data_IF_519194826823
#
_entry.id   IF_519194826823
#
_cell.length_a   1.000
_cell.length_b   1.000
_cell.length_c   1.000
_cell.angle_alpha   90.00
_cell.angle_beta   90.00
_cell.angle_gamma   90.00
#
_symmetry.space_group_name_H-M   'P 1'
#
loop_
_entity.id
_entity.type
_entity.pdbx_description
1 polymer ?
#
# COMPACT_ATOMS: atom_id res chain seq x y z
N UNK A 1 37.74 14.17 6.68
CA UNK A 1 37.11 13.91 5.25
C UNK A 1 36.37 12.67 4.72
N UNK A 2 34.56 12.49 5.68
CA UNK A 2 34.37 11.13 5.13
C UNK A 2 32.77 11.10 4.28
N UNK A 3 32.08 12.59 4.46
CA UNK A 3 30.96 12.79 3.88
C UNK A 3 31.13 12.59 2.54
N UNK A 4 31.72 13.24 1.74
CA UNK A 4 31.43 13.37 0.64
C UNK A 4 31.29 11.85 -0.74
N UNK A 5 31.74 11.10 -0.25
CA UNK A 5 31.59 9.82 -0.89
C UNK A 5 30.50 9.10 -0.56
N UNK A 6 29.93 8.88 0.80
CA UNK A 6 28.62 8.26 1.01
C UNK A 6 27.51 9.00 0.59
N UNK A 7 27.69 10.19 0.73
CA UNK A 7 26.12 11.21 0.19
C UNK A 7 25.94 10.77 -1.15
N UNK A 8 27.10 10.62 -2.69
CA UNK A 8 27.16 10.51 -3.64
C UNK A 8 26.57 8.88 -4.17
N UNK A 9 26.90 7.79 -3.00
CA UNK A 9 26.32 6.68 -3.35
C UNK A 9 25.14 6.63 -2.75
N UNK A 10 24.79 7.16 -1.38
CA UNK A 10 22.89 7.19 -1.17
C UNK A 10 22.23 7.72 -2.28
N UNK A 11 22.89 8.37 -3.08
CA UNK A 11 22.29 9.10 -4.04
C UNK A 11 22.05 7.84 -5.31
N UNK A 12 23.17 7.35 -5.75
CA UNK A 12 22.95 6.44 -6.47
C UNK A 12 21.97 5.16 -6.28
N UNK A 13 22.36 4.50 -5.43
CA UNK A 13 21.19 3.82 -4.94
C UNK A 13 20.10 3.70 -5.15
N UNK A 14 19.65 5.27 -4.26
CA UNK A 14 18.10 5.81 -4.72
C UNK A 14 17.81 5.85 -5.70
N UNK A 15 18.12 6.44 -6.62
CA UNK A 15 17.80 6.82 -8.05
C UNK A 15 17.70 5.32 -8.66
N UNK A 16 18.65 4.42 -8.27
CA UNK A 16 18.32 3.39 -8.81
C UNK A 16 16.78 2.62 -8.76
N UNK A 17 16.55 3.08 -7.09
CA UNK A 17 15.16 2.14 -6.75
C UNK A 17 14.20 2.89 -7.38
N UNK A 18 14.38 4.54 -7.24
CA UNK A 18 13.16 5.06 -7.97
C UNK A 18 13.45 4.80 -9.48
N UNK A 19 13.96 5.00 -10.75
CA UNK A 19 14.43 4.35 -11.60
C UNK A 19 12.97 2.60 -11.42
N UNK A 20 13.67 1.87 -10.87
CA UNK A 20 13.21 0.53 -11.18
C UNK A 20 11.65 1.42 -11.00
N UNK A 21 11.30 1.73 -10.26
CA UNK A 21 9.75 1.94 -9.68
C UNK A 21 9.17 2.36 -11.26
N UNK A 22 9.67 3.63 -11.46
CA UNK A 22 9.33 4.54 -12.95
C UNK A 22 9.22 3.23 -14.33
N UNK A 23 9.73 2.03 -14.40
CA UNK A 23 10.41 1.27 -15.50
C UNK A 23 8.88 0.07 -15.28
N UNK A 24 9.16 -0.19 -14.26
CA UNK A 24 7.77 -1.40 -13.81
C UNK A 24 6.52 -0.54 -13.81
N UNK A 25 6.14 0.87 -13.48
CA UNK A 25 5.17 1.03 -13.92
C UNK A 25 4.91 1.75 -15.45
N UNK A 26 5.88 1.77 -16.00
CA UNK A 26 5.71 2.14 -17.43
C UNK A 26 5.31 0.80 -18.31
N UNK A 27 6.36 -0.19 -18.37
CA UNK A 27 6.10 -1.98 -18.99
C UNK A 27 6.24 -2.60 -18.42
N UNK A 28 6.03 -2.80 -17.14
CA UNK A 28 5.67 -4.25 -16.02
C UNK A 28 7.07 -5.08 -15.75
N UNK A 29 6.56 -5.65 -14.93
CA UNK A 29 8.23 -6.93 -14.21
C UNK A 29 8.71 -7.34 -15.59
N UNK A 30 8.05 -7.73 -16.21
CA UNK A 30 8.76 -8.87 -17.69
C UNK A 30 9.93 -7.91 -18.21
N UNK A 31 9.29 -6.45 -18.71
CA UNK A 31 9.91 -5.82 -19.51
C UNK A 31 11.08 -5.02 -18.57
N UNK A 32 11.25 -5.21 -17.38
CA UNK A 32 12.30 -4.25 -16.42
C UNK A 32 13.23 -5.23 -16.57
N UNK A 33 14.46 -4.68 -17.19
CA UNK A 33 16.06 -5.10 -17.41
C UNK A 33 16.79 -3.88 -16.49
N UNK A 34 17.79 -4.48 -16.43
CA UNK A 34 18.88 -3.45 -15.96
C UNK A 34 19.38 -2.06 -17.09
N UNK A 35 19.06 -2.87 -17.67
CA UNK A 35 19.59 -1.19 -19.10
C UNK A 35 18.61 -1.02 -19.34
N UNK A 36 16.93 -1.21 -19.30
CA UNK A 36 15.79 -0.22 -18.80
C UNK A 36 15.94 0.62 -17.72
N UNK A 37 16.35 0.34 -16.54
CA UNK A 37 16.38 1.15 -15.12
C UNK A 37 17.51 1.68 -15.11
N UNK A 38 18.94 1.49 -16.26
CA UNK A 38 19.48 2.81 -16.33
C UNK A 38 19.54 3.67 -17.71
N UNK A 39 18.69 3.52 -18.64
CA UNK A 39 18.17 3.39 -19.61
C UNK A 39 18.04 5.34 -19.25
N UNK A 40 18.57 6.49 -20.16
CA UNK A 40 18.75 7.60 -19.81
C UNK A 40 19.35 8.40 -19.15
N UNK A 41 19.72 7.38 -18.25
CA UNK A 41 20.65 8.27 -17.12
C UNK A 41 21.77 8.13 -16.99
N UNK A 42 23.11 8.65 -16.43
CA UNK A 42 24.16 8.79 -16.42
C UNK A 42 24.50 7.81 -15.30
N UNK A 43 23.90 6.46 -14.87
CA UNK A 43 24.68 5.61 -13.89
C UNK A 43 24.99 4.52 -14.75
N UNK A 44 25.87 3.85 -14.42
CA UNK A 44 26.56 2.74 -15.37
C UNK A 44 25.85 1.52 -14.60
N UNK A 45 25.48 0.48 -15.62
CA UNK A 45 24.77 -0.47 -15.59
C UNK A 45 25.25 -1.39 -13.72
N UNK A 46 26.64 -1.54 -14.09
CA UNK A 46 27.59 -2.09 -13.12
C UNK A 46 27.51 -1.84 -11.54
N UNK A 47 26.93 -0.64 -11.43
CA UNK A 47 26.41 0.07 -10.04
C UNK A 47 25.08 -0.57 -9.30
N UNK A 48 24.25 -1.51 -10.37
CA UNK A 48 23.14 -2.26 -9.80
C UNK A 48 23.89 -3.49 -9.00
N UNK A 49 25.10 -4.09 -9.65
CA UNK A 49 25.42 -6.05 -8.82
C UNK A 49 26.33 -4.29 -7.87
N UNK A 50 26.88 -3.23 -7.62
CA UNK A 50 27.40 -3.02 -6.64
C UNK A 50 26.37 -2.83 -5.39
N UNK A 51 25.06 -2.72 -5.06
CA UNK A 51 24.49 -2.01 -4.29
C UNK A 51 23.37 -3.49 -4.38
N UNK A 52 23.22 -3.80 -5.39
CA UNK A 52 22.10 -5.07 -4.79
C UNK A 52 23.11 -6.32 -5.40
N UNK A 53 22.17 -7.37 -4.57
CA UNK A 53 22.98 -8.62 -5.04
C UNK A 53 22.91 -9.07 -6.63
N UNK A 54 21.64 -9.10 -7.34
CA UNK A 54 21.07 -8.91 -8.58
C UNK A 54 19.92 -8.43 -8.83
N UNK A 55 19.34 -8.39 -10.12
CA UNK A 55 18.26 -7.11 -10.16
C UNK A 55 17.03 -7.96 -9.70
N UNK A 56 16.30 -9.30 -9.27
CA UNK A 56 15.73 -9.63 -8.31
C UNK A 56 15.79 -9.16 -7.01
N UNK A 57 17.22 -8.58 -6.29
CA UNK A 57 16.76 -7.62 -5.04
C UNK A 57 16.74 -6.39 -4.96
N UNK A 58 17.03 -5.75 -5.82
CA UNK A 58 16.13 -4.34 -6.75
C UNK A 58 14.95 -4.21 -6.66
N UNK A 59 14.20 -5.46 -7.30
CA UNK A 59 12.48 -5.08 -7.64
C UNK A 59 12.05 -5.05 -6.57
N UNK A 60 12.91 -6.17 -5.48
CA UNK A 60 12.21 -6.31 -4.26
C UNK A 60 12.28 -5.15 -3.29
N UNK A 61 13.34 -4.68 -3.13
CA UNK A 61 14.12 -3.17 -2.42
C UNK A 61 13.03 -2.20 -2.83
N UNK A 62 12.62 -2.11 -4.77
CA UNK A 62 11.70 -0.97 -4.77
C UNK A 62 10.17 -0.86 -3.97
N UNK A 63 9.72 -2.21 -4.35
CA UNK A 63 8.68 -2.82 -3.57
C UNK A 63 8.55 -2.30 -2.19
N UNK A 64 9.73 -2.88 -1.69
CA UNK A 64 9.88 -2.75 -0.08
C UNK A 64 9.77 -0.83 0.60
N UNK A 65 10.15 -0.10 -0.54
CA UNK A 65 10.00 1.52 -0.38
C UNK A 65 8.65 1.63 -0.60
N UNK A 66 8.25 1.17 -1.42
CA UNK A 66 6.16 1.64 -1.60
C UNK A 66 5.53 0.66 -0.94
N UNK A 67 6.12 -0.02 0.15
CA UNK A 67 5.31 -0.77 0.92
C UNK A 67 5.26 -0.67 1.97
N UNK A 68 6.42 0.46 2.34
CA UNK A 68 6.31 0.93 3.76
C UNK A 68 6.02 2.10 3.83
N UNK A 69 5.93 3.27 2.09
CA UNK A 69 4.94 4.19 2.43
C UNK A 69 3.51 4.04 2.34
N UNK A 70 3.58 3.47 2.39
CA UNK A 70 2.18 2.73 2.41
C UNK A 70 1.95 2.45 4.09
N UNK A 71 2.41 1.78 4.45
CA UNK A 71 2.35 1.27 5.85
C UNK A 71 2.46 2.75 7.06
N UNK A 72 3.54 3.82 6.24
CA UNK A 72 3.49 4.77 7.16
C UNK A 72 2.16 5.76 7.07
N UNK A 73 1.68 6.41 5.48
CA UNK A 73 0.89 6.68 5.54
C UNK A 73 -0.86 6.00 6.02
N UNK A 74 -0.77 4.82 6.34
CA UNK A 74 -2.30 3.92 7.41
C UNK A 74 -1.66 4.56 8.59
N UNK A 75 -0.58 3.90 9.00
CA UNK A 75 -0.63 4.28 10.40
C UNK A 75 -0.36 5.60 10.97
N UNK A 76 -0.11 6.38 9.80
CA UNK A 76 -0.67 8.15 10.56
C UNK A 76 -2.01 8.48 11.03
N UNK A 77 -2.72 7.57 10.14
CA UNK A 77 -4.42 7.91 10.46
C UNK A 77 -5.13 6.90 11.14
N UNK A 78 -4.13 5.85 11.54
CA UNK A 78 -5.15 4.81 12.57
C UNK A 78 -5.81 4.67 13.45
N UNK A 79 -5.07 5.83 14.52
CA UNK A 79 -5.74 6.37 15.52
C UNK A 79 -7.18 6.43 15.47
N UNK A 80 -7.51 7.39 13.98
CA UNK A 80 -9.08 8.06 13.94
C UNK A 80 -9.52 6.43 13.80
N UNK A 81 -9.27 5.70 14.10
CA UNK A 81 -10.64 4.05 14.26
C UNK A 81 -10.64 4.55 15.93
N UNK A 82 -9.97 5.53 16.85
CA UNK A 82 -10.08 5.13 18.12
C UNK A 82 -11.42 5.94 18.43
N UNK A 83 -11.67 7.24 17.77
CA UNK A 83 -12.44 8.56 18.47
C UNK A 83 -13.90 7.90 18.72
N UNK A 84 -13.87 7.98 19.92
CA UNK A 84 -15.33 7.35 20.56
C UNK A 84 -16.67 8.41 19.93
N UNK A 85 -16.15 10.00 19.84
CA UNK A 85 -17.02 10.63 19.76
C UNK A 85 -17.88 10.28 18.43
N UNK A 86 -17.75 9.87 17.60
CA UNK A 86 -17.80 9.66 16.00
C UNK A 86 -18.27 7.65 16.12
N UNK A 87 -19.43 7.67 15.03
CA UNK A 87 -19.71 6.30 15.03
C UNK A 87 -18.80 5.63 14.17
N UNK A 88 -18.47 4.57 14.21
CA UNK A 88 -17.39 3.46 13.50
C UNK A 88 -17.72 4.00 12.08
N UNK A 89 -18.61 4.50 11.28
CA UNK A 89 -18.80 4.69 9.58
C UNK A 89 -17.97 5.65 9.48
N UNK A 90 -18.00 6.64 10.18
CA UNK A 90 -17.37 7.93 10.33
C UNK A 90 -16.29 8.18 10.87
N UNK A 91 -15.62 7.30 11.71
CA UNK A 91 -14.07 6.83 11.55
C UNK A 91 -13.21 6.02 10.74
N UNK A 92 -14.13 5.29 9.93
CA UNK A 92 -13.33 4.46 9.04
C UNK A 92 -13.49 5.61 8.25
N UNK A 93 -14.40 6.59 7.55
CA UNK A 93 -14.17 7.16 6.36
C UNK A 93 -13.03 8.75 6.53
N UNK A 94 -13.04 8.76 7.81
CA UNK A 94 -12.04 9.55 7.91
C UNK A 94 -10.44 8.94 8.06
N UNK A 95 -10.35 7.37 8.08
CA UNK A 95 -8.89 6.94 7.92
C UNK A 95 -8.65 6.68 6.36
N UNK A 96 -10.04 5.97 5.72
CA UNK A 96 -10.00 6.01 4.61
C UNK A 96 -9.14 6.66 3.65
N UNK A 97 -9.96 8.21 3.79
CA UNK A 97 -10.09 9.34 2.89
C UNK A 97 -8.06 9.33 2.13
N UNK A 98 -7.31 9.60 3.52
CA UNK A 98 -6.55 9.99 3.18
C UNK A 98 -5.43 8.76 2.68
N UNK A 99 -5.63 7.52 2.55
CA UNK A 99 -4.98 6.42 2.25
C UNK A 99 -5.29 6.27 1.24
N UNK A 100 -7.03 6.51 0.40
CA UNK A 100 -7.37 6.40 -0.73
C UNK A 100 -6.38 7.59 -1.47
N UNK A 101 -6.40 9.15 -1.36
CA UNK A 101 -5.73 10.02 -1.99
C UNK A 101 -4.39 9.84 -1.92
N UNK A 102 -3.51 8.97 -1.16
CA UNK A 102 -2.48 8.60 -0.89
C UNK A 102 -2.31 7.33 -2.55
N UNK A 103 -2.98 6.67 -2.61
CA UNK A 103 -2.89 5.60 -3.58
C UNK A 103 -3.43 6.10 -5.28
N UNK A 104 -3.74 7.15 -4.97
CA UNK A 104 -4.28 8.03 -6.21
C UNK A 104 -3.18 9.38 -6.68
N UNK A 105 -2.82 9.68 -5.92
CA UNK A 105 -1.84 10.74 -5.93
C UNK A 105 -0.57 10.91 -6.55
N UNK A 106 0.02 9.52 -6.36
CA UNK A 106 1.00 8.87 -7.79
C UNK A 106 1.03 7.68 -8.02
N UNK A 107 0.20 8.26 -9.54
CA UNK A 107 0.34 6.70 -10.86
C UNK A 107 1.13 6.16 -10.39
N UNK A 108 2.24 6.52 -10.71
CA UNK A 108 3.54 5.60 -11.35
C UNK A 108 4.11 4.66 -10.01
N UNK A 109 3.71 5.05 -8.73
CA UNK A 109 4.27 4.50 -7.50
C UNK A 109 2.79 3.08 -7.36
N UNK A 110 1.77 3.56 -7.76
CA UNK A 110 0.47 2.79 -7.33
C UNK A 110 0.82 1.63 -8.66
N UNK A 111 0.86 1.99 -9.55
CA UNK A 111 0.94 0.85 -10.60
C UNK A 111 2.23 -0.30 -10.29
N UNK A 112 3.32 0.74 -10.14
CA UNK A 112 4.61 -0.18 -9.43
C UNK A 112 4.27 -1.47 -8.64
N UNK A 113 3.41 -0.24 -7.26
CA UNK A 113 3.20 -1.52 -6.14
C UNK A 113 2.14 -2.36 -6.91
N UNK A 114 1.51 -2.23 -7.65
CA UNK A 114 0.09 -3.25 -7.91
C UNK A 114 0.96 -4.19 -8.67
N UNK A 115 1.69 -3.81 -10.01
CA UNK A 115 2.16 -4.80 -11.00
C UNK A 115 3.26 -5.76 -10.25
N UNK A 116 3.72 -5.22 -8.78
CA UNK A 116 4.23 -6.19 -7.98
C UNK A 116 4.23 -7.11 -6.92
N UNK A 117 3.04 -6.16 -6.60
CA UNK A 117 2.28 -7.26 -5.50
C UNK A 117 1.13 -8.34 -5.71
N UNK A 118 0.99 -8.54 -7.35
CA UNK A 118 0.31 -9.22 -7.79
C UNK A 118 1.24 -10.55 -8.80
N UNK A 119 2.38 -10.09 -8.82
CA UNK A 119 3.36 -11.13 -9.34
C UNK A 119 3.56 -12.06 -8.78
N UNK A 120 4.68 -13.12 -9.59
CA UNK A 120 5.14 -13.94 -9.08
C UNK A 120 6.26 -13.72 -7.86
N UNK A 121 6.98 -12.70 -8.01
CA UNK A 121 8.03 -11.98 -7.40
C UNK A 121 7.52 -11.93 -5.92
N UNK A 122 6.38 -11.35 -5.86
CA UNK A 122 6.05 -11.07 -4.10
C UNK A 122 5.89 -11.98 -3.21
N UNK A 123 5.29 -13.30 -4.21
CA UNK A 123 5.25 -14.29 -3.11
C UNK A 123 6.58 -14.85 -2.91
N UNK A 124 7.44 -15.17 -3.68
CA UNK A 124 8.91 -15.84 -3.73
C UNK A 124 10.09 -14.77 -3.12
N UNK A 125 9.61 -13.49 -3.08
CA UNK A 125 10.78 -12.16 -2.32
C UNK A 125 10.05 -11.58 -1.04
N UNK A 126 8.88 -11.11 -1.23
CA UNK A 126 8.48 -10.22 -0.47
C UNK A 126 7.09 -10.43 0.35
N UNK A 127 6.44 -11.95 0.32
CA UNK A 127 5.13 -11.65 1.21
C UNK A 127 5.51 -12.33 2.46
N UNK A 128 6.46 -12.61 3.59
CA UNK A 128 6.80 -12.45 4.72
C UNK A 128 7.29 -10.81 5.41
N UNK A 129 7.97 -10.22 4.32
CA UNK A 129 8.33 -9.13 4.96
C UNK A 129 7.45 -8.29 4.76
N UNK A 130 6.31 -7.88 4.01
CA UNK A 130 4.81 -7.26 3.59
C UNK A 130 4.47 -7.73 4.89
N UNK A 131 4.08 -8.97 5.54
CA UNK A 131 3.06 -9.37 6.61
C UNK A 131 4.07 -8.92 7.88
N UNK A 132 5.10 -9.15 7.97
CA UNK A 132 6.05 -8.46 9.05
C UNK A 132 5.38 -6.86 8.92
N UNK A 133 5.94 -6.14 8.04
CA UNK A 133 5.82 -4.86 8.03
C UNK A 133 4.33 -4.21 8.28
N UNK A 134 3.16 -5.13 8.27
CA UNK A 134 1.89 -5.31 8.04
C UNK A 134 1.64 -4.99 9.53
N UNK A 135 2.52 -5.68 10.81
CA UNK A 135 2.42 -6.52 12.08
C UNK A 135 1.79 -5.43 13.16
N UNK A 136 2.45 -4.13 13.15
CA UNK A 136 1.84 -2.97 14.13
C UNK A 136 0.27 -2.73 13.47
N UNK A 137 0.21 -2.67 12.25
CA UNK A 137 -1.39 -2.47 11.70
C UNK A 137 -2.36 -3.28 12.47
N UNK A 138 -1.76 -4.76 11.97
CA UNK A 138 -2.45 -5.66 12.78
C UNK A 138 -2.95 -5.72 14.14
N UNK A 139 -2.03 -5.39 14.84
CA UNK A 139 -2.10 -5.08 16.31
C UNK A 139 -3.40 -3.87 16.44
N UNK A 140 -3.02 -2.70 15.78
CA UNK A 140 -4.02 -1.74 15.81
C UNK A 140 -4.94 -1.87 15.60
N UNK A 141 -6.05 -2.38 14.80
CA UNK A 141 -6.72 -2.81 13.95
C UNK A 141 -7.78 -4.69 15.00
N UNK A 142 -7.22 -4.96 15.43
CA UNK A 142 -7.56 -6.21 16.25
C UNK A 142 -8.41 -4.93 17.74
N UNK A 143 -7.89 -4.06 17.84
CA UNK A 143 -8.76 -3.30 19.23
C UNK A 143 -10.41 -2.67 18.27
N UNK A 144 -10.12 -2.96 16.88
CA UNK A 144 -11.33 -2.45 16.43
C UNK A 144 -12.40 -3.64 16.17
N UNK A 145 -11.75 -4.56 15.54
CA UNK A 145 -12.35 -6.06 15.40
C UNK A 145 -12.79 -7.18 16.10
N UNK A 146 -13.44 -7.67 16.22
CA UNK A 146 -13.83 -8.52 17.13
C UNK A 146 -12.83 -9.78 17.04
N UNK A 147 -12.55 -10.27 18.00
CA UNK A 147 -11.70 -11.46 18.05
C UNK A 147 -11.44 -12.66 17.51
N UNK A 148 -12.66 -13.06 16.95
CA UNK A 148 -12.76 -13.96 15.95
C UNK A 148 -12.55 -13.36 14.73
N UNK A 149 -11.95 -12.04 14.08
CA UNK A 149 -11.71 -11.52 13.09
C UNK A 149 -10.37 -12.10 12.82
N UNK A 150 -10.23 -12.21 11.55
CA UNK A 150 -8.84 -12.50 10.95
C UNK A 150 -8.57 -10.97 10.54
N UNK A 151 -7.78 -10.17 11.59
CA UNK A 151 -7.40 -8.86 10.94
C UNK A 151 -6.81 -9.31 9.81
N UNK A 152 -5.60 -9.84 9.15
CA UNK A 152 -4.88 -10.11 8.25
C UNK A 152 -5.31 -10.16 6.59
N UNK A 153 -6.54 -11.06 6.64
CA UNK A 153 -7.69 -11.19 5.93
C UNK A 153 -8.15 -10.04 5.68
N UNK A 154 -8.98 -9.24 6.44
CA UNK A 154 -9.71 -8.34 6.43
C UNK A 154 -8.84 -6.96 5.77
N UNK A 155 -7.58 -6.76 6.44
CA UNK A 155 -6.50 -5.77 5.86
C UNK A 155 -6.30 -6.28 4.50
N UNK A 156 -6.17 -7.32 4.02
CA UNK A 156 -5.43 -7.82 2.87
C UNK A 156 -6.83 -7.03 1.76
N UNK A 157 -8.13 -7.43 1.92
CA UNK A 157 -9.69 -7.01 1.33
C UNK A 157 -9.35 -6.08 1.40
N UNK A 158 -9.53 -4.84 2.27
CA UNK A 158 -9.18 -3.66 2.42
C UNK A 158 -8.49 -3.40 0.99
N UNK A 159 -7.02 -3.51 0.87
CA UNK A 159 -5.95 -3.28 0.17
C UNK A 159 -6.86 -3.67 -1.26
N UNK A 160 -7.19 -4.98 -1.37
CA UNK A 160 -7.48 -5.46 -2.70
C UNK A 160 -8.37 -4.97 -3.59
N UNK A 161 -9.73 -4.01 -2.58
CA UNK A 161 -10.60 -3.67 -2.96
C UNK A 161 -9.75 -2.06 -4.03
N UNK A 162 -9.13 -1.32 -2.14
CA UNK A 162 -8.80 -0.27 -2.79
C UNK A 162 -7.95 0.06 -4.32
N UNK A 163 -6.86 -1.32 -4.69
CA UNK A 163 -5.90 -1.28 -5.33
C UNK A 163 -6.80 -1.41 -6.76
N UNK A 164 -7.80 -2.12 -6.64
CA UNK A 164 -8.55 -2.58 -7.74
C UNK A 164 -9.12 -1.61 -7.91
N UNK A 165 -9.37 -0.56 -7.66
CA UNK A 165 -10.57 0.74 -8.08
C UNK A 165 -9.46 1.71 -8.18
N UNK A 166 -8.12 1.67 -7.90
CA UNK A 166 -7.08 2.97 -8.35
C UNK A 166 -6.89 2.81 -9.56
N UNK A 167 -6.58 1.03 -10.23
CA UNK A 167 -6.38 0.84 -11.52
C UNK A 167 -7.36 1.54 -12.43
N UNK A 168 -8.34 1.23 -11.95
CA UNK A 168 -9.78 1.62 -12.98
C UNK A 168 -9.97 3.23 -13.19
N UNK A 169 -9.22 3.75 -12.02
CA UNK A 169 -9.11 4.95 -12.04
C UNK A 169 -8.28 5.38 -13.00
N UNK A 170 -6.90 5.17 -12.64
CA UNK A 170 -5.75 4.95 -13.58
C UNK A 170 -6.28 4.82 -15.30
N UNK A 171 -6.86 4.10 -15.71
CA UNK A 171 -7.14 3.76 -16.44
C UNK A 171 -8.15 4.38 -17.36
N UNK A 172 -9.11 5.24 -16.68
CA UNK A 172 -10.49 6.40 -17.14
C UNK A 172 -11.33 5.26 -17.35
N UNK A 173 -11.49 4.43 -16.59
CA UNK A 173 -12.66 3.51 -16.64
C UNK A 173 -13.27 3.98 -15.31
N UNK A 174 -13.26 4.51 -14.87
CA UNK A 174 -14.11 5.20 -13.47
C UNK A 174 -13.18 6.43 -13.28
N UNK A 175 -14.14 7.53 -12.65
CA UNK A 175 -13.62 9.06 -12.65
C UNK A 175 -12.90 9.08 -11.15
N UNK A 176 -11.96 9.92 -11.29
CA UNK A 176 -11.37 10.82 -10.27
C UNK A 176 -12.09 11.54 -9.64
N UNK A 177 -13.05 11.22 -8.73
CA UNK A 177 -14.27 11.87 -8.47
C UNK A 177 -14.47 11.62 -7.03
N UNK A 178 -14.77 12.52 -6.00
CA UNK A 178 -15.67 12.11 -4.80
C UNK A 178 -16.40 10.97 -4.77
N UNK A 179 -17.84 11.05 -5.99
CA UNK A 179 -18.60 9.75 -6.02
C UNK A 179 -17.99 8.83 -6.10
N UNK A 180 -16.60 8.15 -6.71
CA UNK A 180 -15.90 7.25 -6.90
C UNK A 180 -15.66 6.61 -5.53
N UNK A 181 -14.87 7.91 -4.61
CA UNK A 181 -14.25 7.48 -3.39
C UNK A 181 -14.98 7.29 -2.32
N UNK A 182 -16.29 7.64 -2.44
CA UNK A 182 -17.74 7.41 -1.54
C UNK A 182 -18.06 5.68 -1.96
N UNK A 183 -17.82 5.49 -3.22
CA UNK A 183 -18.20 3.70 -3.74
C UNK A 183 -17.57 2.86 -3.19
N UNK A 184 -15.98 3.17 -3.29
CA UNK A 184 -15.10 2.46 -2.79
C UNK A 184 -15.03 2.20 -1.40
N UNK A 185 -15.15 3.50 -0.26
CA UNK A 185 -15.30 3.46 0.72
C UNK A 185 -16.56 2.47 1.33
N UNK A 186 -17.61 2.66 0.60
CA UNK A 186 -18.84 1.95 0.94
C UNK A 186 -18.65 0.38 0.43
N UNK A 187 -18.19 0.22 -0.16
CA UNK A 187 -17.21 -1.24 -0.51
C UNK A 187 -16.56 -2.21 0.68
N UNK A 188 -15.83 -1.22 0.46
CA UNK A 188 -14.64 -1.47 2.04
C UNK A 188 -15.92 -2.27 3.15
N UNK A 189 -16.34 -0.74 3.50
CA UNK A 189 -16.83 -0.94 4.77
C UNK A 189 -17.91 -1.88 4.85
N UNK A 190 -18.51 -1.95 4.39
CA UNK A 190 -19.83 -3.05 4.76
C UNK A 190 -19.41 -4.27 3.83
N UNK A 191 -18.50 -4.24 3.36
CA UNK A 191 -17.33 -5.73 3.35
C UNK A 191 -16.71 -6.36 4.84
N UNK A 192 -16.55 -5.03 5.84
CA UNK A 192 -15.43 -5.24 6.98
C UNK A 192 -16.60 -4.67 8.23
N UNK A 193 -17.82 -4.52 8.02
CA UNK A 193 -18.52 -4.01 9.34
C UNK A 193 -19.70 -5.47 10.24
N UNK A 194 -19.66 -6.62 9.60
CA UNK A 194 -19.72 -7.69 9.81
C UNK A 194 -19.18 -7.83 11.86
N UNK A 195 -17.53 -7.66 10.96
CA UNK A 195 -16.35 -7.70 11.88
C UNK A 195 -16.24 -6.99 12.94
N UNK A 196 -16.95 -5.72 12.99
CA UNK A 196 -16.62 -4.93 14.10
C UNK A 196 -16.87 -5.50 15.63
N UNK A 197 -16.23 -4.71 16.23
CA UNK A 197 -17.01 -4.43 17.80
C UNK A 197 -18.40 -4.15 17.54
N UNK A 198 -19.06 -4.64 18.73
CA UNK A 198 -20.20 -4.01 18.56
C UNK A 198 -19.74 -2.38 19.82
N UNK A 199 -20.35 -1.34 18.98
CA UNK A 199 -20.59 -0.09 20.61
C UNK A 199 -21.48 -0.26 21.80
N UNK A 200 -20.55 -0.76 22.77
CA UNK A 200 -21.13 -0.76 24.11
C UNK A 200 -22.07 0.78 24.09
N UNK A 201 -23.43 0.72 23.61
CA UNK A 201 -24.46 1.36 23.53
C UNK A 201 -25.99 1.70 23.06
N UNK A 202 -26.12 0.69 22.05
CA UNK A 202 -27.41 0.50 21.31
C UNK A 202 -27.53 -0.99 21.82
N UNK A 203 -28.68 -0.76 23.08
CA UNK A 203 -29.61 -1.93 23.36
C UNK A 203 -30.60 -1.25 22.18
N UNK A 204 -30.56 -1.87 20.99
CA UNK A 204 -32.00 -1.93 20.30
C UNK A 204 -32.63 -3.17 20.77
N UNK A 205 -34.11 -3.01 21.36
CA UNK A 205 -34.91 -3.75 21.54
C UNK A 205 -35.40 -3.91 20.39
N UNK A 206 -35.05 -4.95 19.71
CA UNK A 206 -35.99 -5.48 19.03
C UNK A 206 -36.85 -6.95 19.59
N UNK A 207 -37.69 -6.68 21.05
CA UNK A 207 -38.85 -7.22 20.71
C UNK A 207 -39.23 -7.47 19.59
N UNK A 208 -40.55 -8.63 19.71
CA UNK A 208 -41.27 -9.15 18.72
C UNK A 208 -40.75 -8.76 17.28
N UNK A 209 -40.80 -10.10 16.36
CA UNK A 209 -41.94 -11.18 16.04
C UNK A 209 -41.90 -12.59 16.01
#
# INVERSE_FOLDING_TARGET
MIGGAEVKQTNVRGRLIDNTISVIAAYGLDKTTTKAIVGGTNINEAYIYRYFHDKDSLLATAFDKLDAELVEITSSYVHLLGVKELDIEARCRLFFKPVWEFLLGNKEKCLAFIRYYYSPYFRKYSAESHKERYGGLIESFDEVFREEANTWMLLNHILNVMLSFAIKVFDDSVANDDDTAEHVFRLVYYSTKPYFKKEDGNNEDEESV
#
